data_IF_650815454196
#
_entry.id   IF_650815454196
#
_cell.length_a   1.000
_cell.length_b   1.000
_cell.length_c   1.000
_cell.angle_alpha   90.00
_cell.angle_beta   90.00
_cell.angle_gamma   90.00
#
_symmetry.space_group_name_H-M   'P 1'
#
loop_
_entity.id
_entity.type
_entity.pdbx_description
1 polymer ?
#
# COMPACT_ATOMS: atom_id res chain seq x y z
N UNK A 1 -1.55 3.29 24.65
CA UNK A 1 -1.76 2.99 23.45
C UNK A 1 -1.29 1.71 23.05
N UNK A 2 -2.06 0.79 22.74
CA UNK A 2 -1.34 -0.46 22.44
C UNK A 2 -0.94 0.04 20.73
N UNK A 3 0.31 -1.23 20.51
CA UNK A 3 0.84 -1.11 19.53
C UNK A 3 0.39 -1.99 18.25
N UNK A 4 0.64 -2.25 16.96
CA UNK A 4 0.33 -2.89 15.88
C UNK A 4 1.81 -3.90 15.81
N UNK A 5 1.78 -5.31 15.55
CA UNK A 5 2.82 -5.86 15.40
C UNK A 5 2.35 -6.30 14.02
N UNK A 6 3.73 -6.41 13.17
CA UNK A 6 3.27 -6.73 11.68
C UNK A 6 4.49 -7.71 11.53
N UNK A 7 5.32 -8.18 12.53
CA UNK A 7 6.51 -9.23 12.46
C UNK A 7 5.88 -10.41 11.80
N UNK A 8 7.12 -11.28 10.89
CA UNK A 8 7.24 -12.28 10.39
C UNK A 8 6.81 -13.24 11.25
N UNK A 9 6.71 -14.23 11.07
CA UNK A 9 6.54 -15.74 12.62
C UNK A 9 8.27 -16.08 12.82
N UNK A 10 9.14 -16.42 12.32
CA UNK A 10 10.54 -16.05 12.54
C UNK A 10 11.98 -15.28 12.51
N UNK A 11 11.62 -13.74 12.51
CA UNK A 11 11.72 -12.27 12.10
C UNK A 11 11.67 -11.19 13.17
N UNK A 12 12.52 -10.32 12.58
CA UNK A 12 12.60 -8.74 13.81
C UNK A 12 10.90 -8.49 13.65
N UNK A 13 10.52 -8.13 14.82
CA UNK A 13 9.56 -7.11 15.26
C UNK A 13 9.49 -5.96 15.08
N UNK A 14 8.43 -5.81 14.46
CA UNK A 14 7.93 -4.33 13.87
C UNK A 14 6.29 -4.14 14.35
N UNK A 15 6.61 -3.15 15.66
CA UNK A 15 5.96 -2.47 16.25
C UNK A 15 5.26 -0.93 15.79
N UNK A 16 4.09 -0.60 15.40
CA UNK A 16 3.76 0.44 14.87
C UNK A 16 2.98 1.21 15.75
N UNK A 17 3.08 2.07 16.62
CA UNK A 17 1.69 2.97 17.33
C UNK A 17 1.14 3.23 16.40
N UNK A 18 -0.18 3.17 16.63
CA UNK A 18 -1.64 3.58 15.24
C UNK A 18 -1.15 5.30 15.36
N UNK A 19 -1.17 5.78 14.28
CA UNK A 19 -1.73 7.23 14.36
C UNK A 19 -2.62 7.76 14.77
N UNK A 20 -2.19 8.77 15.30
CA UNK A 20 -3.47 9.66 16.68
C UNK A 20 -4.65 10.23 15.47
N UNK A 21 -5.84 10.22 15.71
CA UNK A 21 -6.67 11.30 15.12
C UNK A 21 -5.88 12.89 14.85
N UNK A 22 -5.32 13.34 16.04
CA UNK A 22 -5.09 15.12 15.57
C UNK A 22 -3.74 14.61 14.62
N UNK A 23 -2.89 13.85 14.55
CA UNK A 23 -1.88 13.46 14.08
C UNK A 23 -0.62 13.87 14.72
N UNK A 24 -0.82 13.76 16.33
CA UNK A 24 0.58 14.16 16.85
C UNK A 24 1.72 13.63 16.78
N UNK A 25 1.30 12.21 16.55
CA UNK A 25 2.80 11.51 16.70
C UNK A 25 2.82 11.20 14.84
N UNK A 26 2.74 11.61 14.25
CA UNK A 26 3.00 11.58 13.03
C UNK A 26 4.89 11.33 12.75
N UNK A 27 4.93 12.34 13.24
CA UNK A 27 7.19 12.43 13.00
C UNK A 27 7.55 11.08 13.34
N UNK A 28 6.99 10.64 14.28
CA UNK A 28 7.41 8.81 15.05
C UNK A 28 6.70 7.87 13.79
N UNK A 29 5.41 7.99 13.76
CA UNK A 29 4.57 7.24 12.79
C UNK A 29 5.39 7.19 11.75
N UNK A 30 5.46 7.90 10.85
CA UNK A 30 5.67 8.18 9.31
C UNK A 30 7.00 7.70 8.67
N UNK A 31 8.01 7.72 9.77
CA UNK A 31 9.43 7.13 9.15
C UNK A 31 9.21 5.22 9.51
N UNK A 32 8.28 5.30 10.89
CA UNK A 32 8.10 3.50 10.82
C UNK A 32 7.58 2.32 9.62
N UNK A 33 6.36 3.30 9.48
CA UNK A 33 5.82 3.34 7.96
C UNK A 33 6.19 2.84 6.83
N UNK A 34 7.54 3.49 6.91
CA UNK A 34 8.13 3.77 5.61
C UNK A 34 9.39 2.59 5.68
N UNK A 35 10.10 2.19 6.85
CA UNK A 35 10.76 1.33 6.90
C UNK A 35 9.93 -0.26 6.79
N UNK A 36 8.70 -0.34 7.54
CA UNK A 36 8.05 -1.69 7.16
C UNK A 36 8.16 -1.66 6.39
N UNK A 37 7.43 -1.07 5.25
CA UNK A 37 6.99 -1.44 3.99
C UNK A 37 8.31 -1.35 2.96
N UNK A 38 9.17 -0.97 3.30
CA UNK A 38 10.75 -1.09 2.60
C UNK A 38 11.17 -2.57 3.22
N UNK A 39 11.17 -3.09 4.38
CA UNK A 39 11.61 -4.31 4.61
C UNK A 39 11.12 -5.29 4.31
N UNK A 40 9.01 -5.21 3.71
CA UNK A 40 8.40 -6.29 3.39
C UNK A 40 8.81 -6.17 1.94
N UNK A 41 9.36 -5.15 1.20
CA UNK A 41 9.59 -4.70 -0.15
C UNK A 41 8.41 -4.02 -0.97
N UNK A 42 7.61 -3.48 -0.22
CA UNK A 42 6.53 -2.81 -1.03
C UNK A 42 6.13 -1.47 -0.73
N UNK A 43 7.60 -0.51 -0.83
CA UNK A 43 7.89 0.45 -0.42
C UNK A 43 7.09 1.77 -1.53
N UNK A 44 7.20 0.98 -2.83
CA UNK A 44 7.26 1.37 -3.87
C UNK A 44 5.12 1.72 -3.90
N UNK A 45 4.73 0.89 -3.29
CA UNK A 45 3.31 0.88 -3.62
C UNK A 45 2.87 1.93 -2.52
N UNK A 46 3.30 2.34 -1.56
CA UNK A 46 3.02 3.33 -0.71
C UNK A 46 3.73 4.76 -1.10
N UNK A 47 4.32 4.59 -2.25
CA UNK A 47 4.95 6.17 -2.72
C UNK A 47 4.56 6.35 -3.81
N UNK A 48 3.30 5.44 -4.86
CA UNK A 48 3.03 5.24 -6.09
C UNK A 48 3.67 4.76 -7.25
N UNK A 49 4.90 4.05 -7.07
CA UNK A 49 6.17 3.84 -7.85
C UNK A 49 5.77 2.55 -8.47
N UNK A 50 4.65 2.21 -7.77
CA UNK A 50 4.53 0.70 -8.33
C UNK A 50 3.80 0.56 -9.44
N UNK A 51 4.27 -0.69 -10.58
CA UNK A 51 3.85 -0.91 -11.89
C UNK A 51 2.99 -1.86 -12.17
N UNK A 52 1.80 -1.82 -12.15
CA UNK A 52 0.63 -3.09 -12.43
C UNK A 52 1.31 -3.48 -13.68
N UNK A 53 1.31 -5.22 -13.57
CA UNK A 53 2.10 -5.49 -14.49
C UNK A 53 1.03 -5.90 -16.06
N UNK A 54 1.54 -6.14 -16.87
CA UNK A 54 0.86 -6.18 -18.36
C UNK A 54 -0.08 -7.00 -18.16
N UNK A 55 -1.64 -7.34 -18.80
CA UNK A 55 -2.42 -8.50 -18.40
C UNK A 55 -1.67 -8.58 -20.00
N UNK A 56 -2.03 -10.32 -20.39
CA UNK A 56 -1.57 -10.79 -21.86
C UNK A 56 -2.49 -10.40 -22.65
N UNK A 57 -2.25 -10.44 -24.00
CA UNK A 57 -3.56 -9.91 -25.01
C UNK A 57 -4.13 -11.07 -25.33
N UNK A 58 -5.53 -10.93 -25.38
CA UNK A 58 -6.66 -12.33 -25.27
C UNK A 58 -7.36 -11.96 -26.75
N UNK A 59 -6.85 -13.08 -27.76
CA UNK A 59 -7.62 -13.03 -28.95
C UNK A 59 -8.32 -14.47 -29.20
N UNK A 60 -9.48 -14.37 -29.78
CA UNK A 60 -10.85 -15.55 -29.81
C UNK A 60 -10.54 -16.41 -28.15
N UNK A 61 -10.46 -15.74 -27.50
CA UNK A 61 -9.88 -16.66 -26.14
C UNK A 61 -9.02 -17.01 -26.30
N UNK A 62 -7.70 -17.20 -26.93
CA UNK A 62 -6.45 -17.66 -26.55
C UNK A 62 -5.71 -16.07 -26.38
N UNK A 63 -4.41 -16.49 -25.22
CA UNK A 63 -3.65 -15.55 -24.77
C UNK A 63 -2.30 -15.70 -25.67
N UNK A 64 -1.85 -14.63 -25.63
CA UNK A 64 -0.92 -13.79 -26.85
C UNK A 64 0.62 -13.84 -26.08
N UNK A 65 1.82 -14.30 -26.52
CA UNK A 65 2.78 -13.72 -26.08
C UNK A 65 2.92 -12.36 -25.43
N UNK A 66 3.81 -12.48 -24.51
CA UNK A 66 3.85 -10.80 -23.80
C UNK A 66 4.26 -9.79 -24.81
N UNK A 67 3.59 -8.88 -25.38
CA UNK A 67 4.48 -7.49 -26.59
C UNK A 67 3.82 -8.02 -27.57
N UNK A 68 2.80 -9.03 -27.82
CA UNK A 68 2.86 -9.26 -29.34
C UNK A 68 1.05 -9.53 -29.29
N UNK A 69 0.36 -9.65 -30.30
CA UNK A 69 -1.24 -9.58 -30.68
C UNK A 69 -1.57 -10.85 -31.68
N UNK A 70 -0.45 -11.56 -31.87
CA UNK A 70 -0.57 -12.09 -33.05
C UNK A 70 0.16 -13.81 -32.98
N UNK A 71 0.53 -13.78 -31.67
CA UNK A 71 1.56 -15.22 -31.31
C UNK A 71 1.30 -15.76 -30.47
N UNK A 72 0.27 -17.47 -30.27
CA UNK A 72 0.06 -17.44 -28.66
C UNK A 72 1.11 -18.17 -27.61
N UNK A 73 0.59 -17.39 -26.27
CA UNK A 73 1.56 -17.30 -25.33
C UNK A 73 1.37 -19.19 -25.05
N UNK A 74 2.77 -19.31 -24.27
CA UNK A 74 3.06 -20.95 -23.99
C UNK A 74 2.32 -20.91 -22.59
N UNK A 75 1.97 -22.49 -21.91
CA UNK A 75 1.51 -22.11 -20.77
C UNK A 75 2.47 -21.60 -19.85
N UNK A 76 3.84 -21.58 -20.00
CA UNK A 76 4.61 -21.33 -18.98
C UNK A 76 4.45 -19.39 -18.43
N UNK A 77 4.30 -19.04 -20.34
CA UNK A 77 4.17 -17.85 -20.01
C UNK A 77 3.04 -17.16 -19.72
N UNK A 78 1.67 -17.79 -19.80
CA UNK A 78 0.49 -17.66 -19.06
C UNK A 78 0.57 -17.77 -17.43
N UNK A 79 1.05 -18.69 -16.93
CA UNK A 79 1.36 -18.89 -15.61
C UNK A 79 2.26 -17.71 -15.25
N UNK A 80 3.71 -17.28 -15.69
CA UNK A 80 4.43 -16.19 -15.29
C UNK A 80 3.30 -15.10 -14.92
N UNK A 81 2.48 -14.74 -16.32
CA UNK A 81 1.76 -13.32 -16.10
C UNK A 81 0.75 -13.42 -14.89
N UNK A 82 0.29 -14.63 -14.47
CA UNK A 82 -0.55 -14.83 -13.04
C UNK A 82 -0.05 -14.70 -12.24
N UNK A 83 1.34 -15.02 -12.15
CA UNK A 83 2.08 -15.37 -10.55
C UNK A 83 2.16 -13.81 -10.58
N UNK A 84 2.98 -12.88 -11.73
CA UNK A 84 3.17 -11.62 -11.29
C UNK A 84 2.48 -10.77 -10.91
N UNK A 85 0.67 -11.08 -11.67
CA UNK A 85 -0.54 -10.34 -11.05
C UNK A 85 -0.76 -10.76 -10.18
N UNK A 86 -0.51 -11.91 -9.30
CA UNK A 86 -0.92 -12.24 -7.68
C UNK A 86 0.05 -11.57 -7.18
N UNK A 87 1.30 -11.45 -7.59
CA UNK A 87 1.82 -11.08 -6.43
C UNK A 87 1.98 -9.47 -6.18
N UNK A 88 1.32 -9.08 -7.42
CA UNK A 88 1.23 -7.16 -7.47
C UNK A 88 0.18 -7.34 -6.72
N UNK A 89 -1.25 -8.10 -6.54
CA UNK A 89 -2.27 -7.43 -5.94
C UNK A 89 -2.04 -7.87 -4.54
N UNK A 90 -0.90 -8.93 -3.74
CA UNK A 90 -0.88 -9.33 -2.59
C UNK A 90 -0.25 -8.15 -1.82
N UNK A 91 0.61 -7.50 -3.07
CA UNK A 91 1.92 -6.58 -1.90
C UNK A 91 0.64 -5.29 -2.17
N UNK A 92 -0.09 -4.91 -2.84
CA UNK A 92 -1.12 -3.72 -2.72
C UNK A 92 -1.97 -4.01 -1.60
N UNK A 93 -2.41 -5.23 -1.41
CA UNK A 93 -3.17 -5.57 -0.19
C UNK A 93 -2.54 -5.22 1.20
N UNK A 94 -1.42 -6.01 1.06
CA UNK A 94 -0.39 -5.67 2.09
C UNK A 94 -0.39 -4.31 2.71
N UNK A 95 0.06 -3.72 1.44
CA UNK A 95 0.25 -2.18 1.76
C UNK A 95 -1.16 -1.35 2.41
N UNK A 96 -2.09 -1.55 1.76
CA UNK A 96 -3.32 -1.24 2.07
C UNK A 96 -3.46 -1.62 3.71
N UNK A 97 -3.53 -2.68 4.32
CA UNK A 97 -3.92 -3.51 5.21
C UNK A 97 -3.03 -2.70 6.54
N UNK A 98 -1.26 -2.76 6.27
CA UNK A 98 -0.62 -1.87 6.89
C UNK A 98 -1.37 -0.45 7.21
N UNK A 99 -1.51 0.56 6.47
CA UNK A 99 -2.04 1.66 6.48
C UNK A 99 -3.57 1.66 7.09
N UNK A 100 -4.42 0.73 6.88
CA UNK A 100 -5.57 0.96 7.35
C UNK A 100 -5.48 -0.17 9.54
N UNK A 101 -4.77 -0.79 9.30
CA UNK A 101 -4.29 -1.43 10.77
C UNK A 101 -3.70 -0.47 11.55
N UNK A 102 -3.35 0.80 11.34
CA UNK A 102 -1.74 1.60 11.48
C UNK A 102 -3.03 2.63 12.22
N UNK A 103 -3.76 3.37 11.64
CA UNK A 103 -4.66 4.45 11.82
C UNK A 103 -5.88 4.35 12.90
N UNK A 104 -5.88 5.14 13.31
CA UNK A 104 -7.66 5.20 13.93
C UNK A 104 -8.51 5.15 13.13
N UNK A 105 -9.44 4.77 13.68
CA UNK A 105 -10.72 3.96 13.33
C UNK A 105 -11.44 5.13 12.43
N UNK A 106 -11.66 6.73 13.12
CA UNK A 106 -12.03 7.43 12.00
C UNK A 106 -11.64 7.49 11.27
N UNK A 107 -9.87 7.69 10.71
CA UNK A 107 -9.26 7.75 9.49
C UNK A 107 -9.19 6.78 9.14
N UNK A 108 -9.44 5.68 9.29
CA UNK A 108 -9.17 4.03 8.89
C UNK A 108 -10.48 4.33 7.90
N UNK A 109 -11.83 4.86 8.48
CA UNK A 109 -13.45 5.49 7.69
C UNK A 109 -12.73 6.28 6.35
N UNK A 110 -11.88 7.17 6.79
CA UNK A 110 -11.95 7.99 5.18
C UNK A 110 -11.36 7.17 4.10
N UNK A 111 -10.10 6.33 4.72
CA UNK A 111 -9.17 6.18 3.90
C UNK A 111 -9.28 4.74 2.96
N UNK A 112 -10.31 3.59 3.51
CA UNK A 112 -10.45 2.29 3.65
C UNK A 112 -11.44 2.21 2.03
N UNK A 113 -11.91 3.03 1.66
CA UNK A 113 -12.43 3.14 0.00
C UNK A 113 -11.49 3.46 -1.01
N UNK A 114 -10.85 4.24 -0.61
CA UNK A 114 -9.59 4.36 -1.89
C UNK A 114 -8.64 3.45 -2.56
N UNK A 115 -8.72 3.96 -3.58
CA UNK A 115 -8.43 2.73 -4.50
C UNK A 115 -6.78 2.15 -4.88
N UNK A 116 -5.83 3.01 -3.90
CA UNK A 116 -4.59 2.33 -4.18
C UNK A 116 -4.09 2.69 -3.06
N UNK A 117 -2.96 1.92 -2.32
CA UNK A 117 -2.40 2.28 -1.19
C UNK A 117 -1.48 3.96 -1.51
N UNK A 118 -1.17 4.30 -2.20
CA UNK A 118 -0.54 5.58 -2.16
C UNK A 118 -1.54 6.65 -2.08
N UNK A 119 -2.94 6.46 -2.94
CA UNK A 119 -3.88 7.19 -2.35
C UNK A 119 -4.39 7.32 -1.10
N UNK A 120 -4.82 6.09 -0.38
CA UNK A 120 -4.65 6.13 1.13
C UNK A 120 -3.24 7.07 1.66
N UNK A 121 -1.84 6.67 1.37
CA UNK A 121 -1.17 7.52 2.19
C UNK A 121 -0.92 8.98 1.62
N UNK A 122 -1.36 9.11 0.53
CA UNK A 122 -1.67 10.82 0.46
C UNK A 122 -2.99 11.25 1.78
N UNK A 123 -3.85 10.41 1.09
CA UNK A 123 -5.02 10.87 2.47
C UNK A 123 -4.76 10.99 3.62
N UNK A 124 -3.99 10.44 4.36
CA UNK A 124 -3.02 10.43 5.43
C UNK A 124 -2.27 12.12 5.85
N UNK A 125 -0.94 11.97 5.06
CA UNK A 125 -0.74 12.77 4.90
C UNK A 125 -1.09 14.01 4.84
N UNK A 126 -2.38 14.73 4.23
CA UNK A 126 -3.23 15.80 4.14
C UNK A 126 -4.03 15.74 5.12
N UNK A 127 -4.01 14.59 5.89
CA UNK A 127 -5.38 15.31 6.82
C UNK A 127 -4.35 15.38 8.10
N UNK A 128 -3.21 15.28 8.34
CA UNK A 128 -2.31 15.71 9.53
C UNK A 128 -1.61 17.16 9.21
N UNK A 129 -1.69 17.64 7.54
CA UNK A 129 -1.27 18.24 7.24
C UNK A 129 -2.30 19.59 7.89
N UNK A 130 -3.66 19.27 7.23
CA UNK A 130 -4.62 20.13 7.76
C UNK A 130 -5.00 20.46 9.08
N UNK A 131 -4.82 19.05 10.05
CA UNK A 131 -5.04 19.07 11.27
C UNK A 131 -3.79 20.18 11.48
N UNK A 132 -2.70 20.07 11.62
CA UNK A 132 -1.57 20.81 12.01
C UNK A 132 -1.79 22.59 11.58
N UNK A 133 -2.01 22.82 10.11
CA UNK A 133 -2.56 23.86 10.15
C UNK A 133 -3.74 24.61 10.66
N UNK A 134 -4.55 23.71 11.23
CA UNK A 134 -5.71 24.47 12.40
C UNK A 134 -5.57 24.44 13.80
N UNK A 135 -4.40 23.72 13.95
CA UNK A 135 -3.57 24.09 15.17
C UNK A 135 -3.14 25.04 15.27
N UNK A 136 -2.05 25.26 14.49
CA UNK A 136 -1.55 26.71 14.31
C UNK A 136 -2.27 28.06 14.38
N UNK A 137 -3.29 27.98 13.57
CA UNK A 137 -4.38 29.45 13.46
C UNK A 137 -4.94 29.33 14.51
N UNK A 138 -5.36 28.35 15.46
CA UNK A 138 -6.13 28.23 17.07
C UNK A 138 -5.05 28.85 17.97
N UNK A 139 -3.80 28.91 17.73
CA UNK A 139 -2.59 29.21 18.65
C UNK A 139 -2.77 31.13 18.46
N UNK A 140 -2.69 31.71 19.04
CA UNK A 140 -2.73 33.37 18.84
C UNK A 140 -2.11 34.07 20.82
#
# INVERSE_FOLDING_TARGET
>A
MSTVDFSSSNQTTFLITPLCDNGSNFADYEPKVKVLCGAKGILKFLEGHAQKPKELHVANGVFMKPGTIDKPATEEEIENAETKMDTYEQNEAMCKHILMSSVSPHLCLKIKSLATPNSMWVAICTDVKNKSTLQKMDVR
#
